data_IF_223489381405
#
_entry.id   IF_223489381405
#
_cell.length_a   1.000
_cell.length_b   1.000
_cell.length_c   1.000
_cell.angle_alpha   90.00
_cell.angle_beta   90.00
_cell.angle_gamma   90.00
#
_symmetry.space_group_name_H-M   'P 1'
#
loop_
_entity.id
_entity.type
_entity.pdbx_description
1 polymer ?
#
# COMPACT_ATOMS: atom_id res chain seq x y z
N UNK A 1 -11.75 5.85 23.22
CA UNK A 1 -12.98 4.90 23.57
C UNK A 1 -14.61 5.57 23.45
N UNK A 2 -14.79 6.60 24.26
CA UNK A 2 -16.19 7.10 24.06
C UNK A 2 -17.03 7.38 22.38
N UNK A 3 -16.20 7.54 21.80
CA UNK A 3 -16.93 7.83 20.31
C UNK A 3 -17.09 6.15 19.48
N UNK A 4 -16.32 5.13 20.35
CA UNK A 4 -16.68 3.97 19.79
C UNK A 4 -17.80 3.09 21.05
N UNK A 5 -17.84 3.87 21.84
CA UNK A 5 -18.83 3.34 22.99
C UNK A 5 -20.28 4.13 21.84
N UNK A 6 -20.56 5.26 22.02
CA UNK A 6 -21.55 5.79 21.03
C UNK A 6 -21.83 5.08 19.28
N UNK A 7 -21.02 4.91 19.04
CA UNK A 7 -21.19 3.61 17.92
C UNK A 7 -21.76 2.40 17.66
N UNK A 8 -21.25 1.64 18.90
CA UNK A 8 -21.45 0.44 18.99
C UNK A 8 -22.06 -0.27 19.96
N UNK A 9 -22.60 0.35 21.31
CA UNK A 9 -23.36 -0.19 22.31
C UNK A 9 -24.28 0.91 22.30
N UNK A 10 -25.69 -0.15 22.47
CA UNK A 10 -26.97 0.09 22.68
C UNK A 10 -27.04 1.26 23.56
N UNK A 11 -28.04 2.46 23.38
CA UNK A 11 -28.33 2.91 24.49
C UNK A 11 -28.64 3.15 25.32
N UNK A 12 -29.23 1.85 26.02
CA UNK A 12 -29.43 1.52 27.33
C UNK A 12 -28.11 0.88 28.17
N UNK A 13 -26.90 0.74 27.68
CA UNK A 13 -25.64 0.46 28.64
C UNK A 13 -24.90 1.42 28.38
N UNK A 14 -24.99 2.37 27.73
CA UNK A 14 -24.02 3.72 27.29
C UNK A 14 -23.56 4.31 28.43
N UNK A 15 -24.27 4.36 29.70
CA UNK A 15 -23.50 4.92 30.77
C UNK A 15 -22.44 4.21 31.33
N UNK A 16 -23.05 2.98 31.53
CA UNK A 16 -22.26 1.99 32.25
C UNK A 16 -21.03 2.51 31.36
N UNK A 17 -21.12 1.74 30.45
CA UNK A 17 -19.67 1.69 29.28
C UNK A 17 -18.53 3.10 29.48
N UNK A 18 -19.51 4.55 30.09
CA UNK A 18 -18.80 5.74 29.87
C UNK A 18 -17.81 5.70 31.08
N UNK A 19 -18.88 5.07 32.26
CA UNK A 19 -18.21 5.31 33.68
C UNK A 19 -17.46 4.48 33.90
N UNK A 20 -17.19 2.92 32.75
CA UNK A 20 -15.17 2.01 32.51
C UNK A 20 -14.72 2.84 31.73
N UNK A 21 -15.41 3.66 30.84
CA UNK A 21 -13.77 4.27 30.13
C UNK A 21 -13.58 5.78 30.92
N UNK A 22 -14.47 6.03 31.95
CA UNK A 22 -13.21 7.05 32.74
C UNK A 22 -12.94 6.51 33.72
N UNK A 23 -13.17 5.20 34.66
CA UNK A 23 -12.79 4.69 35.24
C UNK A 23 -10.97 4.24 34.93
N UNK A 24 -11.12 3.56 33.86
CA UNK A 24 -9.57 3.49 33.02
C UNK A 24 -8.77 4.84 33.26
N UNK A 25 -9.51 5.78 32.27
CA UNK A 25 -8.91 7.13 32.51
C UNK A 25 -8.38 7.25 33.76
N UNK A 26 -9.02 6.92 34.62
CA UNK A 26 -8.11 7.76 36.47
C UNK A 26 -7.47 6.63 36.44
N UNK A 27 -7.52 5.69 36.82
CA UNK A 27 -6.66 4.63 37.13
C UNK A 27 -5.33 4.74 36.33
N UNK A 28 -5.65 5.09 34.82
CA UNK A 28 -4.09 5.34 34.31
C UNK A 28 -3.58 6.67 34.94
N UNK A 29 -3.67 7.45 35.57
CA UNK A 29 -3.58 9.01 36.10
C UNK A 29 -4.13 9.97 34.86
N UNK A 30 -4.85 9.79 33.82
CA UNK A 30 -5.22 11.11 33.35
C UNK A 30 -5.47 11.55 34.16
N UNK A 31 -5.64 13.29 33.96
CA UNK A 31 -6.11 14.16 34.31
C UNK A 31 -7.41 14.54 33.86
N UNK A 32 -8.60 14.16 35.23
CA UNK A 32 -10.35 14.47 34.70
C UNK A 32 -10.41 15.62 34.06
N UNK A 33 -10.17 16.23 33.87
CA UNK A 33 -10.56 17.69 33.08
C UNK A 33 -10.00 17.11 31.36
N UNK A 34 -8.82 16.19 31.40
CA UNK A 34 -8.61 15.91 29.87
C UNK A 34 -9.56 14.35 29.53
N UNK A 35 -9.85 14.07 30.51
CA UNK A 35 -11.27 12.89 30.46
C UNK A 35 -12.09 13.25 30.18
N UNK A 36 -12.81 14.34 30.59
CA UNK A 36 -14.07 14.66 30.37
C UNK A 36 -14.36 15.71 29.27
N UNK A 37 -13.26 16.45 28.41
CA UNK A 37 -12.89 16.95 27.34
C UNK A 37 -12.91 15.87 26.15
N UNK A 38 -12.07 14.70 26.24
CA UNK A 38 -12.48 13.85 25.51
C UNK A 38 -14.08 12.99 25.37
N UNK A 39 -15.13 12.98 26.31
CA UNK A 39 -16.10 12.70 26.59
C UNK A 39 -16.95 13.78 25.82
N UNK A 40 -16.97 14.80 25.56
CA UNK A 40 -17.53 16.15 25.03
C UNK A 40 -16.75 16.50 23.63
N UNK A 41 -15.87 16.06 23.27
CA UNK A 41 -15.58 15.72 21.82
C UNK A 41 -15.88 14.90 21.41
N UNK A 42 -16.21 13.78 21.65
CA UNK A 42 -16.64 12.28 21.06
C UNK A 42 -18.39 12.69 21.34
N UNK A 43 -18.90 13.30 22.19
CA UNK A 43 -20.33 13.51 22.30
C UNK A 43 -20.63 14.47 20.80
N UNK A 44 -19.53 15.56 20.75
CA UNK A 44 -19.55 16.43 19.53
C UNK A 44 -19.91 15.93 18.47
N UNK A 45 -18.54 14.92 18.01
CA UNK A 45 -17.99 14.03 16.72
C UNK A 45 -19.44 13.40 16.23
N UNK A 46 -20.10 12.75 17.34
CA UNK A 46 -21.37 11.53 17.16
C UNK A 46 -22.58 12.84 16.81
N UNK A 47 -23.15 13.15 17.45
CA UNK A 47 -24.43 14.29 17.29
C UNK A 47 -24.19 15.14 16.52
N UNK A 48 -23.04 15.51 16.12
CA UNK A 48 -22.85 17.19 14.87
C UNK A 48 -22.43 16.48 13.41
N UNK A 49 -23.46 15.74 13.36
CA UNK A 49 -23.87 15.55 11.62
C UNK A 49 -23.28 16.88 10.84
N UNK A 50 -22.06 17.17 10.70
CA UNK A 50 -22.21 18.88 9.49
C UNK A 50 -21.92 17.96 8.85
N UNK A 51 -22.66 18.28 7.47
CA UNK A 51 -22.09 17.77 6.30
C UNK A 51 -20.89 17.73 5.86
N UNK A 52 -20.19 16.66 5.68
CA UNK A 52 -18.58 16.82 5.33
C UNK A 52 -18.38 17.73 3.96
N UNK A 53 -17.86 18.63 4.40
CA UNK A 53 -17.64 20.14 2.94
C UNK A 53 -16.80 18.59 2.31
N UNK A 54 -16.97 18.53 1.41
CA UNK A 54 -15.80 17.58 0.13
C UNK A 54 -14.83 18.89 -0.38
N UNK A 55 -13.75 18.47 0.30
CA UNK A 55 -12.99 19.24 -0.67
C UNK A 55 -12.57 19.19 -2.10
N UNK A 56 -13.31 20.65 -2.32
CA UNK A 56 -13.28 20.99 -3.62
C UNK A 56 -11.88 21.30 -4.58
N UNK A 57 -11.55 19.58 -5.42
CA UNK A 57 -10.23 19.88 -5.82
C UNK A 57 -9.97 20.03 -7.26
N UNK A 58 -11.50 21.00 -7.73
CA UNK A 58 -11.03 21.76 -9.28
C UNK A 58 -10.45 22.78 -8.90
N UNK A 59 -9.68 22.83 -10.18
CA UNK A 59 -8.63 24.37 -10.38
C UNK A 59 -7.70 23.86 -9.02
N UNK A 60 -6.75 22.51 -8.55
CA UNK A 60 -5.93 22.62 -7.44
C UNK A 60 -4.56 22.22 -8.48
N UNK A 61 -3.65 23.06 -8.22
CA UNK A 61 -2.40 22.98 -8.49
C UNK A 61 -1.68 22.60 -7.06
N UNK A 62 -1.33 21.09 -6.98
CA UNK A 62 -0.29 20.37 -6.05
C UNK A 62 0.98 20.58 -6.00
N UNK A 63 2.35 21.58 -5.51
CA UNK A 63 3.51 21.71 -5.88
C UNK A 63 4.42 21.23 -4.82
N UNK A 64 5.46 20.61 -5.12
CA UNK A 64 6.50 20.72 -3.47
C UNK A 64 6.87 22.41 -3.21
N UNK A 65 6.27 22.23 -1.59
CA UNK A 65 6.89 23.37 -0.83
C UNK A 65 8.28 24.01 -1.30
N UNK A 66 8.75 25.30 -2.06
CA UNK A 66 9.66 26.10 -1.80
C UNK A 66 9.61 27.49 -1.56
N UNK A 67 10.58 28.05 -1.63
CA UNK A 67 10.19 29.36 -1.05
C UNK A 67 9.83 30.35 -2.61
N UNK A 68 10.02 29.86 -3.69
CA UNK A 68 10.28 30.53 -4.78
C UNK A 68 8.45 30.67 -5.09
N UNK A 69 7.79 29.11 -5.03
CA UNK A 69 6.84 28.65 -5.64
C UNK A 69 5.69 29.29 -4.59
N UNK A 70 6.47 30.12 -3.41
CA UNK A 70 5.04 30.11 -2.46
C UNK A 70 4.59 31.84 -3.06
N UNK A 71 5.58 32.41 -3.82
CA UNK A 71 4.98 33.60 -4.45
C UNK A 71 3.86 33.82 -5.58
N UNK A 72 3.62 32.72 -6.09
CA UNK A 72 3.17 31.89 -7.21
C UNK A 72 1.92 32.00 -6.95
N UNK A 73 0.97 31.99 -5.02
CA UNK A 73 0.14 32.09 -4.48
C UNK A 73 -0.80 33.17 -5.01
N UNK A 74 -0.38 34.13 -5.32
CA UNK A 74 -1.60 35.42 -5.61
C UNK A 74 -1.46 35.46 -6.66
N UNK A 75 -0.43 35.30 -7.76
CA UNK A 75 -1.25 35.36 -9.26
C UNK A 75 -2.35 33.63 -9.73
N UNK A 76 -1.59 32.73 -8.95
CA UNK A 76 -2.69 31.97 -9.15
C UNK A 76 -4.38 31.77 -8.77
N UNK A 77 -4.22 32.34 -6.82
CA UNK A 77 -5.77 32.82 -6.97
C UNK A 77 -6.18 33.58 -7.83
N UNK A 78 -5.45 34.48 -8.47
CA UNK A 78 -6.39 35.52 -9.61
C UNK A 78 -6.82 34.88 -10.28
N UNK A 79 -6.16 33.95 -11.20
CA UNK A 79 -7.11 32.78 -12.32
C UNK A 79 -7.54 31.80 -11.41
N UNK A 80 -8.32 31.76 -10.42
CA UNK A 80 -9.02 30.89 -9.61
C UNK A 80 -8.22 29.71 -9.62
N UNK A 81 -6.88 29.24 -9.68
CA UNK A 81 -6.37 28.19 -9.50
C UNK A 81 -5.84 28.35 -7.56
N UNK A 82 -6.19 27.32 -7.32
CA UNK A 82 -5.75 26.71 -5.58
C UNK A 82 -4.48 26.30 -5.84
N UNK A 83 -3.08 26.58 -4.92
CA UNK A 83 -2.09 26.17 -5.12
C UNK A 83 -2.22 25.15 -3.24
N UNK A 84 -1.53 24.29 -3.50
CA UNK A 84 -1.41 23.24 -2.18
C UNK A 84 0.03 23.00 -2.36
N UNK A 85 0.60 22.89 -1.17
CA UNK A 85 2.07 22.74 -0.89
C UNK A 85 2.02 21.13 -1.08
N UNK A 86 2.77 20.50 -1.19
CA UNK A 86 3.28 19.27 -0.88
C UNK A 86 4.57 19.34 0.23
N UNK A 87 4.67 19.26 1.58
CA UNK A 87 6.05 18.78 1.76
C UNK A 87 6.91 17.95 1.65
N UNK A 88 7.99 17.41 0.85
CA UNK A 88 8.77 16.38 0.83
C UNK A 88 9.46 15.82 1.97
N UNK A 89 9.09 16.16 3.06
CA UNK A 89 9.58 15.77 4.16
C UNK A 89 8.71 15.92 5.75
N UNK A 90 7.35 15.49 6.06
CA UNK A 90 6.60 15.46 7.10
C UNK A 90 7.78 15.32 8.03
N UNK A 91 7.13 15.28 9.53
CA UNK A 91 7.51 15.18 11.00
C UNK A 91 7.69 13.90 10.83
N UNK A 92 6.42 13.27 10.67
CA UNK A 92 6.41 11.94 10.36
C UNK A 92 7.09 10.93 9.71
N UNK A 93 8.40 11.32 8.90
CA UNK A 93 9.22 10.85 7.83
C UNK A 93 10.59 10.49 8.85
N UNK A 94 10.86 12.10 9.48
CA UNK A 94 11.52 12.49 10.37
C UNK A 94 11.65 11.76 11.69
N UNK A 95 10.49 11.10 12.36
CA UNK A 95 10.67 10.71 13.38
C UNK A 95 10.54 9.35 13.04
N UNK A 96 11.16 8.78 14.25
CA UNK A 96 11.56 6.85 14.38
C UNK A 96 10.32 6.53 14.63
N UNK A 97 10.19 5.55 13.76
CA UNK A 97 8.81 4.61 14.03
C UNK A 97 9.28 3.43 14.70
N UNK A 98 8.71 3.37 15.95
CA UNK A 98 8.88 1.97 16.64
C UNK A 98 8.16 1.45 16.82
N UNK A 99 7.48 1.02 15.69
CA UNK A 99 7.40 -0.01 14.82
C UNK A 99 7.77 -0.92 14.55
N UNK A 100 7.91 -2.14 14.46
CA UNK A 100 8.95 -3.06 14.50
C UNK A 100 8.57 -3.18 12.65
N UNK A 101 10.30 -3.38 12.20
CA UNK A 101 10.41 -2.88 10.37
C UNK A 101 10.13 -4.15 10.31
N UNK A 102 8.81 -4.85 10.17
CA UNK A 102 8.23 -6.40 9.36
C UNK A 102 7.94 -5.72 8.28
N UNK A 103 8.53 -5.12 7.23
CA UNK A 103 7.88 -4.75 5.96
C UNK A 103 8.98 -5.00 5.19
N UNK A 104 9.06 -6.02 4.44
CA UNK A 104 10.11 -6.58 3.15
C UNK A 104 9.19 -6.51 1.95
N UNK A 105 8.52 -5.16 1.88
CA UNK A 105 7.96 -5.09 0.70
C UNK A 105 8.55 -5.40 -0.62
N UNK A 106 7.91 -5.96 -1.16
CA UNK A 106 8.94 -6.68 -2.88
C UNK A 106 8.14 -6.74 -3.47
N UNK A 107 8.57 -6.60 -4.79
CA UNK A 107 8.58 -7.65 -6.32
C UNK A 107 9.12 -8.77 -6.15
N UNK A 108 9.10 -10.19 -6.11
CA UNK A 108 9.44 -11.63 -6.49
C UNK A 108 9.04 -11.82 -7.89
N UNK A 109 9.80 -12.77 -7.71
CA UNK A 109 9.51 -14.27 -8.66
C UNK A 109 9.63 -15.60 -8.38
N UNK A 110 8.20 -16.28 -8.89
CA UNK A 110 8.63 -18.01 -8.39
C UNK A 110 9.22 -18.79 -9.76
N UNK A 111 10.03 -19.74 -9.70
CA UNK A 111 10.15 -20.33 -10.81
C UNK A 111 9.16 -21.83 -10.95
N UNK A 112 9.09 -21.89 -12.01
CA UNK A 112 8.69 -23.53 -12.20
C UNK A 112 9.73 -24.67 -13.15
N UNK A 113 9.51 -25.87 -12.96
CA UNK A 113 10.76 -26.94 -13.94
C UNK A 113 10.39 -26.75 -14.69
N UNK A 114 9.47 -26.29 -15.73
CA UNK A 114 8.97 -25.77 -17.22
C UNK A 114 10.27 -24.38 -17.43
N UNK A 115 11.03 -24.21 -16.15
CA UNK A 115 11.49 -22.56 -16.75
C UNK A 115 10.37 -21.28 -16.65
N UNK A 116 9.89 -21.51 -16.86
CA UNK A 116 8.72 -19.92 -16.81
C UNK A 116 8.78 -20.08 -15.56
N UNK A 117 8.47 -18.05 -15.09
CA UNK A 117 8.45 -17.73 -14.10
C UNK A 117 6.74 -17.06 -13.79
N UNK A 118 6.70 -16.68 -12.36
CA UNK A 118 5.49 -16.28 -11.80
C UNK A 118 5.52 -14.88 -11.24
N UNK A 119 6.07 -13.51 -11.72
CA UNK A 119 5.91 -12.71 -11.10
C UNK A 119 5.29 -11.75 -10.16
N UNK A 120 4.88 -11.26 -9.04
CA UNK A 120 4.36 -10.72 -7.89
C UNK A 120 5.21 -9.68 -7.17
N UNK A 121 3.70 -8.48 -6.63
CA UNK A 121 4.15 -8.00 -5.44
C UNK A 121 3.81 -8.26 -4.12
N UNK A 122 4.45 -7.87 -2.94
CA UNK A 122 3.94 -8.09 -1.99
C UNK A 122 4.02 -6.84 -0.87
N UNK A 123 3.84 -6.86 0.14
CA UNK A 123 3.64 -5.54 1.58
C UNK A 123 4.12 -6.69 2.86
N UNK A 124 3.74 -8.15 2.42
CA UNK A 124 4.64 -9.04 3.95
C UNK A 124 5.70 -9.68 3.17
N UNK A 125 6.23 -10.57 3.89
CA UNK A 125 7.27 -11.45 3.44
C UNK A 125 7.00 -12.35 2.64
N UNK A 126 8.00 -12.72 1.53
CA UNK A 126 7.78 -13.18 0.32
C UNK A 126 7.10 -14.26 0.90
N UNK A 127 7.92 -15.08 1.97
CA UNK A 127 7.63 -16.61 2.27
C UNK A 127 5.87 -16.80 2.88
N UNK A 128 5.56 -15.59 3.31
CA UNK A 128 4.38 -15.50 3.69
C UNK A 128 3.19 -15.41 2.31
N UNK A 129 3.38 -14.84 1.67
CA UNK A 129 2.81 -14.42 0.37
C UNK A 129 3.11 -16.09 -0.73
N UNK A 130 4.56 -16.54 -0.42
CA UNK A 130 4.32 -18.03 -1.07
C UNK A 130 3.31 -19.09 -0.45
N UNK A 131 3.58 -19.17 0.54
CA UNK A 131 2.60 -20.47 1.23
C UNK A 131 0.78 -19.95 1.23
N UNK A 132 0.87 -18.25 0.96
CA UNK A 132 -0.70 -18.17 0.48
C UNK A 132 -0.93 -18.91 -1.21
N UNK A 133 0.28 -18.62 -2.20
CA UNK A 133 -0.12 -19.46 -3.63
C UNK A 133 -0.02 -20.83 -3.30
N UNK A 134 0.35 -21.49 -2.23
CA UNK A 134 0.62 -22.65 -2.14
C UNK A 134 -1.09 -23.37 -2.02
N UNK A 135 -0.83 -22.66 -0.65
CA UNK A 135 -2.70 -22.82 -0.50
C UNK A 135 -4.13 -22.70 -1.34
N UNK A 136 -4.09 -21.91 -2.52
CA UNK A 136 -4.36 -21.43 -3.47
C UNK A 136 -4.56 -22.74 -4.57
N UNK A 137 -3.22 -23.31 -4.43
CA UNK A 137 -2.81 -24.26 -5.44
C UNK A 137 -3.76 -25.50 -4.94
N UNK A 138 -3.87 -26.00 -3.41
CA UNK A 138 -4.25 -27.08 -3.10
C UNK A 138 -5.60 -26.74 -2.80
N UNK A 139 -6.33 -25.68 -2.84
CA UNK A 139 -7.33 -25.46 -3.32
C UNK A 139 -8.19 -25.36 -4.74
N UNK A 140 -7.42 -25.60 -5.25
CA UNK A 140 -7.98 -25.49 -7.05
C UNK A 140 -8.75 -24.15 -7.27
N UNK A 141 -7.53 -22.90 -6.82
CA UNK A 141 -8.37 -21.55 -7.17
C UNK A 141 -7.63 -21.38 -8.62
N UNK A 142 -9.16 -21.36 -9.30
CA UNK A 142 -8.76 -20.98 -11.13
C UNK A 142 -8.37 -19.24 -10.89
N UNK A 143 -8.54 -18.32 -10.26
CA UNK A 143 -8.20 -17.49 -10.15
C UNK A 143 -6.42 -17.25 -10.19
N UNK A 144 -5.55 -18.23 -9.44
CA UNK A 144 -4.35 -18.28 -8.70
C UNK A 144 -3.62 -18.59 -10.15
N UNK A 145 -3.05 -17.51 -10.50
CA UNK A 145 -2.01 -18.17 -11.74
C UNK A 145 -1.28 -19.34 -11.77
N UNK A 146 -0.68 -19.18 -10.59
CA UNK A 146 0.64 -20.46 -10.33
C UNK A 146 -0.55 -21.61 -10.30
N UNK A 147 -1.65 -21.88 -10.03
CA UNK A 147 -2.59 -22.97 -10.07
C UNK A 147 -2.94 -22.91 -11.51
N UNK A 148 -3.36 -22.02 -12.17
CA UNK A 148 -3.80 -22.49 -13.69
C UNK A 148 -2.82 -23.07 -14.26
N UNK A 149 -1.24 -22.53 -13.88
CA UNK A 149 -0.33 -23.16 -14.73
C UNK A 149 0.09 -24.18 -14.56
N UNK A 150 0.34 -24.84 -13.21
CA UNK A 150 0.63 -26.28 -12.64
C UNK A 150 -0.58 -26.90 -13.10
N UNK A 151 -1.69 -26.53 -13.49
CA UNK A 151 -2.59 -27.86 -13.95
C UNK A 151 -2.71 -27.57 -15.52
N UNK A 152 -1.48 -26.96 -16.34
CA UNK A 152 -1.43 -26.94 -17.66
C UNK A 152 0.06 -27.42 -17.72
N UNK A 153 0.85 -27.58 -17.29
CA UNK A 153 2.39 -27.72 -17.30
C UNK A 153 2.86 -29.02 -16.60
N UNK A 154 1.80 -29.31 -15.55
CA UNK A 154 2.32 -30.28 -14.64
C UNK A 154 3.70 -30.77 -14.42
N UNK A 155 4.15 -29.99 -13.63
CA UNK A 155 5.68 -29.74 -13.63
C UNK A 155 5.90 -29.12 -11.80
N UNK A 156 6.61 -29.05 -10.84
CA UNK A 156 6.86 -29.05 -9.92
C UNK A 156 7.06 -27.02 -9.84
N UNK A 157 6.61 -26.28 -8.91
CA UNK A 157 6.66 -25.06 -8.46
C UNK A 157 7.45 -25.17 -7.26
N UNK A 158 8.96 -24.56 -7.85
CA UNK A 158 10.31 -24.48 -6.61
C UNK A 158 9.22 -22.92 -5.69
N UNK A 159 8.80 -23.66 -4.58
CA UNK A 159 8.07 -22.76 -3.57
C UNK A 159 9.19 -22.55 -2.33
N UNK A 160 10.27 -23.30 -1.97
CA UNK A 160 11.06 -23.00 -1.05
C UNK A 160 11.87 -22.00 -1.18
N UNK A 161 12.14 -21.94 -2.77
CA UNK A 161 13.36 -20.77 -3.39
C UNK A 161 12.74 -19.83 -3.80
N UNK A 162 11.91 -18.63 -2.97
CA UNK A 162 11.23 -17.34 -4.55
C UNK A 162 12.10 -17.03 -4.23
N UNK A 163 12.53 -15.81 -5.54
CA UNK A 163 13.46 -15.06 -5.67
C UNK A 163 13.02 -13.62 -5.10
N UNK A 164 13.74 -12.79 -4.66
CA UNK A 164 12.96 -11.39 -3.90
C UNK A 164 13.92 -10.93 -5.22
N UNK A 165 13.67 -9.71 -6.41
CA UNK A 165 13.69 -9.31 -7.23
C UNK A 165 14.36 -7.80 -6.54
N UNK A 166 13.30 -6.63 -6.21
CA UNK A 166 13.33 -5.72 -5.99
C UNK A 166 12.84 -5.33 -4.40
N UNK A 167 13.61 -5.11 -3.46
CA UNK A 167 12.66 -4.52 -2.18
C UNK A 167 12.42 -2.92 -2.22
N UNK A 168 10.91 -2.73 -2.20
CA UNK A 168 10.08 -1.23 -1.76
C UNK A 168 8.86 -1.13 -1.21
N UNK A 169 8.56 -0.02 -0.65
CA UNK A 169 8.17 -0.32 0.59
C UNK A 169 6.67 1.20 -0.11
N UNK A 170 7.12 1.17 -1.66
CA UNK A 170 5.85 2.55 -2.01
C UNK A 170 4.98 1.16 -2.58
N UNK A 171 3.59 1.48 -2.45
CA UNK A 171 2.75 0.79 -2.98
C UNK A 171 2.48 1.24 -4.85
N UNK A 172 2.70 2.29 -4.99
CA UNK A 172 2.70 2.80 -6.61
C UNK A 172 3.82 2.13 -7.44
N UNK A 173 5.54 2.27 -7.24
CA UNK A 173 6.37 1.74 -7.74
C UNK A 173 6.37 -0.18 -7.96
N UNK A 174 5.81 -0.37 -6.72
CA UNK A 174 5.75 -2.11 -6.81
C UNK A 174 4.66 -2.35 -7.89
N UNK A 175 3.65 -1.94 -7.82
CA UNK A 175 2.77 -1.97 -8.84
C UNK A 175 3.38 -2.26 -10.43
N UNK A 176 4.58 -0.92 -10.64
CA UNK A 176 4.16 -0.23 -11.83
C UNK A 176 5.84 -1.36 -12.03
N UNK A 177 6.90 -1.83 -11.34
CA UNK A 177 7.70 -2.17 -11.54
C UNK A 177 7.26 -3.68 -12.08
N UNK A 178 6.35 -4.28 -11.04
CA UNK A 178 5.78 -5.64 -11.03
C UNK A 178 5.34 -6.00 -12.83
N UNK A 179 4.20 -4.91 -13.36
CA UNK A 179 3.89 -4.31 -14.94
C UNK A 179 4.84 -4.43 -15.61
N UNK A 180 5.83 -3.75 -15.32
CA UNK A 180 6.83 -3.69 -16.29
C UNK A 180 7.91 -4.77 -16.65
N UNK A 181 8.35 -5.97 -15.52
CA UNK A 181 8.79 -6.90 -15.38
C UNK A 181 7.95 -8.12 -15.97
N UNK A 182 6.73 -8.30 -15.68
CA UNK A 182 5.69 -8.94 -16.46
C UNK A 182 5.95 -8.28 -17.99
N UNK A 183 6.39 -7.49 -18.30
CA UNK A 183 5.55 -6.92 -20.06
C UNK A 183 7.42 -7.21 -20.61
N UNK A 184 8.02 -7.33 -19.70
CA UNK A 184 9.90 -7.80 -20.14
C UNK A 184 10.38 -8.71 -20.48
N UNK A 185 9.49 -9.97 -19.32
CA UNK A 185 9.45 -11.05 -19.72
C UNK A 185 8.29 -12.18 -20.13
N UNK A 186 7.72 -11.20 -20.80
CA UNK A 186 6.58 -12.17 -21.02
C UNK A 186 6.35 -13.78 -21.72
N UNK A 187 7.46 -13.92 -22.29
CA UNK A 187 7.53 -14.98 -23.37
C UNK A 187 7.71 -16.53 -21.98
N UNK A 188 8.46 -16.47 -20.81
CA UNK A 188 8.52 -16.57 -19.82
C UNK A 188 7.95 -16.53 -18.60
N UNK A 189 6.75 -16.36 -18.65
CA UNK A 189 6.19 -15.59 -17.60
C UNK A 189 4.32 -16.32 -17.69
N UNK A 190 3.97 -16.72 -16.59
CA UNK A 190 2.93 -17.66 -16.22
C UNK A 190 1.76 -16.73 -15.83
N UNK A 191 1.64 -15.54 -15.34
CA UNK A 191 0.72 -14.50 -15.25
C UNK A 191 -0.20 -14.52 -15.76
N UNK A 192 -1.46 -14.02 -15.47
CA UNK A 192 -2.64 -14.37 -16.37
C UNK A 192 -2.59 -12.74 -17.18
N UNK A 193 -2.33 -11.85 -16.62
CA UNK A 193 -2.65 -10.45 -16.61
C UNK A 193 -1.24 -9.58 -16.97
N UNK A 194 -1.00 -8.66 -17.60
CA UNK A 194 0.35 -7.59 -17.59
C UNK A 194 0.20 -6.82 -16.54
N UNK A 195 -0.03 -7.38 -14.85
CA UNK A 195 -0.18 -6.68 -13.52
C UNK A 195 -1.41 -5.34 -13.94
N UNK A 196 -1.35 -4.43 -12.67
CA UNK A 196 -2.47 -3.69 -12.26
C UNK A 196 -2.45 -2.45 -13.41
N UNK A 197 -1.33 -2.31 -14.04
CA UNK A 197 -0.85 -0.87 -14.76
C UNK A 197 -0.65 -1.25 -16.31
N UNK A 198 -1.19 -0.85 -17.54
CA UNK A 198 -0.84 -0.76 -19.11
C UNK A 198 0.01 0.29 -18.56
N UNK A 199 1.27 -0.36 -18.97
CA UNK A 199 2.44 0.60 -19.39
C UNK A 199 2.87 0.19 -20.96
N UNK A 200 3.30 1.33 -21.85
CA UNK A 200 3.71 1.19 -23.01
C UNK A 200 5.22 1.26 -23.36
N UNK A 201 5.42 1.59 -24.57
CA UNK A 201 7.09 1.26 -25.05
C UNK A 201 7.83 2.18 -24.20
N UNK A 202 7.81 3.25 -24.47
CA UNK A 202 8.60 4.08 -23.93
C UNK A 202 8.71 4.10 -22.58
N UNK A 203 7.74 4.17 -21.83
CA UNK A 203 7.49 4.13 -20.26
C UNK A 203 8.43 3.08 -19.86
N UNK A 204 8.26 1.74 -20.72
CA UNK A 204 8.82 0.52 -20.18
C UNK A 204 10.56 0.78 -20.11
N UNK A 205 11.19 1.12 -21.57
CA UNK A 205 12.50 2.03 -21.31
C UNK A 205 13.07 2.70 -20.46
N UNK A 206 12.10 3.50 -20.19
CA UNK A 206 12.46 4.70 -18.91
C UNK A 206 12.79 3.68 -17.55
N UNK A 207 11.79 3.17 -17.24
CA UNK A 207 11.37 2.06 -16.36
C UNK A 207 12.79 0.94 -16.14
N UNK A 208 13.31 0.66 -17.05
CA UNK A 208 14.49 -0.30 -17.34
C UNK A 208 15.62 0.37 -17.13
N UNK A 209 15.36 1.18 -17.76
CA UNK A 209 16.74 2.63 -17.72
C UNK A 209 17.01 3.19 -16.24
N UNK A 210 15.81 3.50 -15.32
CA UNK A 210 16.32 3.89 -14.13
C UNK A 210 16.62 2.49 -13.48
N UNK A 211 15.85 1.61 -13.27
CA UNK A 211 16.17 0.66 -12.49
C UNK A 211 17.10 -0.50 -13.14
N UNK A 212 17.93 -0.66 -14.03
CA UNK A 212 18.81 -1.48 -14.48
C UNK A 212 18.08 -2.55 -14.57
N UNK A 213 16.97 -2.62 -15.10
CA UNK A 213 16.10 -3.87 -14.75
C UNK A 213 16.97 -5.34 -15.72
N UNK A 214 17.60 -5.08 -16.51
CA UNK A 214 17.81 -6.23 -17.49
C UNK A 214 19.37 -6.63 -16.87
N UNK A 215 19.90 -5.93 -15.84
CA UNK A 215 20.96 -5.98 -15.26
C UNK A 215 20.83 -7.22 -14.18
N UNK A 216 19.51 -6.73 -13.67
CA UNK A 216 18.84 -7.17 -12.46
C UNK A 216 18.75 -8.51 -13.13
N UNK A 217 17.67 -8.85 -13.77
CA UNK A 217 16.88 -10.08 -14.38
C UNK A 217 17.82 -10.94 -14.54
N UNK A 218 19.42 -10.39 -15.43
CA UNK A 218 20.58 -11.36 -15.57
C UNK A 218 20.58 -12.04 -14.23
N UNK A 219 21.18 -11.11 -13.02
CA UNK A 219 22.38 -11.28 -11.92
C UNK A 219 20.98 -12.33 -11.43
N UNK A 220 19.51 -12.17 -11.61
CA UNK A 220 18.67 -13.14 -11.27
C UNK A 220 18.69 -14.80 -11.98
N UNK A 221 18.97 -14.84 -12.52
CA UNK A 221 19.18 -16.09 -14.20
C UNK A 221 17.58 -15.63 -14.60
N UNK A 222 16.63 -14.54 -14.58
CA UNK A 222 15.42 -14.45 -15.24
C UNK A 222 15.88 -14.08 -16.68
N UNK A 223 16.81 -13.82 -17.14
CA UNK A 223 17.15 -13.81 -18.69
C UNK A 223 16.47 -14.55 -20.17
N UNK A 224 16.10 -13.45 -20.86
CA UNK A 224 15.38 -14.06 -22.48
C UNK A 224 16.58 -14.80 -22.89
N UNK A 225 16.29 -16.12 -22.84
CA UNK A 225 16.76 -16.90 -23.79
C UNK A 225 16.27 -16.67 -25.50
#
# INVERSE_FOLDING_TARGET
MYLRALKYVSPQFCDEEFNIIKNIGTLNNFPIEFIDLAFEKAKKSFYNVLPLVKFDVMNTLCLAYNLDISMLRKPLLMLGIKLIYKYNHKMCDILVKNSPSCKEASVYAINCACSEFYIGQTNILVTERVAQHQQCVRANDSSNALNVHYGICNQDINWNQPITLINLNDYFSRNMLEAAIIKLIWQNNVNITLGTYTIDNFLLKFIVDQYKLNDLLKSKGLDRR
#
